data_IF_665481174924
#
_entry.id   IF_665481174924
#
_cell.length_a   1.000
_cell.length_b   1.000
_cell.length_c   1.000
_cell.angle_alpha   90.00
_cell.angle_beta   90.00
_cell.angle_gamma   90.00
#
_symmetry.space_group_name_H-M   'P 1'
#
loop_
_entity.id
_entity.type
_entity.pdbx_description
1 polymer ?
#
# COMPACT_ATOMS: atom_id res chain seq x y z
N UNK A 1 9.96 7.03 -3.83
CA UNK A 1 9.14 6.37 -2.76
C UNK A 1 9.42 5.31 -3.07
N UNK A 2 9.47 4.41 -2.40
CA UNK A 2 8.76 2.86 -2.70
C UNK A 2 6.84 3.24 -3.19
N UNK A 3 6.43 4.27 -2.17
CA UNK A 3 5.75 5.01 -2.86
C UNK A 3 4.60 4.66 -3.94
N UNK A 4 5.51 4.76 -5.57
CA UNK A 4 4.87 4.47 -6.59
C UNK A 4 4.14 3.02 -6.41
N UNK A 5 4.61 1.99 -5.98
CA UNK A 5 4.19 0.88 -5.29
C UNK A 5 3.29 0.58 -4.10
N UNK A 6 3.72 1.62 -2.89
CA UNK A 6 2.56 1.68 -2.18
C UNK A 6 1.30 2.13 -2.37
N UNK A 7 1.05 3.35 -3.33
CA UNK A 7 0.33 3.55 -3.81
C UNK A 7 -0.82 3.00 -4.08
N UNK A 8 -0.26 1.64 -4.98
CA UNK A 8 -0.98 1.06 -5.57
C UNK A 8 -1.56 0.39 -4.58
N UNK A 9 -0.52 -0.67 -3.78
CA UNK A 9 -0.69 -1.79 -2.80
C UNK A 9 -1.68 -0.94 -1.77
N UNK A 10 -2.05 0.41 -1.21
CA UNK A 10 -2.70 0.98 -0.87
C UNK A 10 -4.16 1.04 -1.19
N UNK A 11 -4.27 1.40 -2.40
CA UNK A 11 -5.29 1.68 -3.46
C UNK A 11 -6.20 0.21 -3.66
N UNK A 12 -5.26 -1.14 -3.56
CA UNK A 12 -5.72 -2.53 -3.80
C UNK A 12 -6.04 -2.66 -2.27
N UNK A 13 -5.54 -2.70 -1.35
CA UNK A 13 -6.23 -2.48 0.12
C UNK A 13 -7.77 -2.10 0.22
N UNK A 14 -7.83 -1.05 0.34
CA UNK A 14 -9.35 0.00 0.16
C UNK A 14 -10.24 -0.64 -1.01
N UNK A 15 -10.09 -0.84 -2.06
CA UNK A 15 -10.57 -1.53 -3.07
C UNK A 15 -10.86 -2.96 -2.40
N UNK A 16 -10.02 -3.94 -1.67
CA UNK A 16 -10.63 -5.25 -1.05
C UNK A 16 -10.74 -5.13 -0.09
N UNK A 17 -11.01 -4.24 1.00
CA UNK A 17 -12.15 -4.13 2.14
C UNK A 17 -13.77 -3.58 1.40
N UNK A 18 -13.82 -2.57 0.14
CA UNK A 18 -14.73 -1.95 -0.30
C UNK A 18 -15.58 -3.14 -1.05
N UNK A 19 -14.72 -4.20 -1.57
CA UNK A 19 -15.84 -4.92 -2.34
C UNK A 19 -16.02 -6.34 -1.31
N UNK A 20 -15.50 -6.25 -0.18
CA UNK A 20 -15.45 -7.44 0.50
C UNK A 20 -16.51 -6.86 1.28
N UNK A 21 -16.94 -5.82 1.92
CA UNK A 21 -17.61 -5.05 2.47
C UNK A 21 -19.38 -5.11 1.74
N UNK A 22 -19.02 -4.60 0.22
CA UNK A 22 -19.95 -4.42 -0.36
C UNK A 22 -21.71 -4.45 0.18
N UNK A 23 -21.86 -5.69 0.32
CA UNK A 23 -23.85 -6.07 0.91
C UNK A 23 -23.68 -4.88 2.12
N UNK A 24 -22.95 -5.28 3.06
CA UNK A 24 -23.20 -3.75 4.32
C UNK A 24 -23.02 -2.85 3.82
N UNK A 25 -22.36 -2.18 2.87
CA UNK A 25 -22.14 -0.68 2.20
C UNK A 25 -23.81 -0.66 1.48
N UNK A 26 -23.86 -1.51 1.40
CA UNK A 26 -25.75 -1.01 0.49
C UNK A 26 -26.74 -1.19 1.40
N UNK A 27 -26.49 -1.74 2.75
CA UNK A 27 -27.52 -1.92 3.74
C UNK A 27 -27.30 -0.57 4.47
N UNK A 28 -26.52 0.09 4.61
CA UNK A 28 -26.35 1.37 5.01
C UNK A 28 -27.18 2.53 4.98
N UNK A 29 -27.55 2.85 5.78
CA UNK A 29 -28.60 5.05 5.93
C UNK A 29 -27.71 5.61 4.62
N UNK A 30 -28.64 5.99 3.75
CA UNK A 30 -27.99 7.21 2.89
C UNK A 30 -27.18 8.58 3.77
N UNK A 31 -27.57 8.77 4.69
CA UNK A 31 -27.47 9.72 5.74
C UNK A 31 -25.93 9.45 6.56
N UNK A 32 -25.70 7.89 6.41
CA UNK A 32 -24.89 7.41 6.85
C UNK A 32 -23.52 7.69 6.18
N UNK A 33 -22.01 8.46 6.69
CA UNK A 33 -20.73 8.62 6.00
C UNK A 33 -20.16 7.15 6.11
N UNK A 34 -20.09 6.46 4.61
CA UNK A 34 -19.10 5.23 4.48
C UNK A 34 -17.66 5.47 4.89
N UNK A 35 -17.16 6.48 5.43
CA UNK A 35 -15.59 6.80 5.88
C UNK A 35 -15.56 6.82 7.33
N UNK A 36 -17.15 6.84 8.27
CA UNK A 36 -17.24 6.49 9.06
C UNK A 36 -17.86 5.42 9.80
N UNK A 37 -18.06 4.44 8.82
CA UNK A 37 -18.45 2.88 8.85
C UNK A 37 -17.26 2.20 9.07
N UNK A 38 -17.49 0.73 10.24
CA UNK A 38 -16.53 -0.29 10.50
C UNK A 38 -15.80 -0.49 9.48
N UNK A 39 -16.12 -1.06 8.11
CA UNK A 39 -15.68 -1.40 7.21
C UNK A 39 -14.02 -0.14 6.99
N UNK A 40 -14.57 0.82 6.63
CA UNK A 40 -13.46 1.88 6.37
C UNK A 40 -12.19 1.45 7.30
N UNK A 41 -12.99 1.98 8.76
CA UNK A 41 -12.10 2.36 9.87
C UNK A 41 -11.33 0.77 10.12
N UNK A 42 -12.01 -0.32 9.98
CA UNK A 42 -11.08 -1.65 10.16
C UNK A 42 -9.84 -1.74 9.38
N UNK A 43 -10.21 -0.97 7.98
CA UNK A 43 -9.21 -1.26 7.12
C UNK A 43 -7.97 -0.30 7.01
N UNK A 44 -8.24 0.91 6.94
CA UNK A 44 -7.65 2.15 7.55
C UNK A 44 -6.77 1.65 8.59
N UNK A 45 -7.10 1.50 9.69
CA UNK A 45 -6.39 0.67 11.02
C UNK A 45 -5.32 0.14 10.53
N UNK A 46 -6.11 -1.29 9.67
CA UNK A 46 -4.48 -1.98 8.84
C UNK A 46 -4.05 -1.75 8.24
N UNK A 47 -4.01 -0.62 7.16
CA UNK A 47 -3.52 -0.13 5.66
C UNK A 47 -1.92 1.20 6.79
N UNK A 48 -2.71 1.51 7.97
CA UNK A 48 -1.50 1.99 9.06
C UNK A 48 -1.17 1.53 9.93
N UNK A 49 -1.48 0.61 10.83
CA UNK A 49 -0.40 -0.61 11.41
C UNK A 49 0.99 -1.48 10.62
N UNK A 50 0.15 -1.83 9.52
CA UNK A 50 0.86 -2.61 8.64
C UNK A 50 1.67 -2.12 7.33
N UNK A 51 1.09 -1.15 6.75
CA UNK A 51 1.64 -0.69 5.16
C UNK A 51 2.37 0.44 6.08
N UNK A 52 1.67 1.43 6.62
CA UNK A 52 2.49 2.82 7.23
C UNK A 52 3.55 2.06 8.82
N UNK A 53 3.55 1.30 9.27
CA UNK A 53 3.96 0.47 10.03
C UNK A 53 5.52 0.00 9.41
N UNK A 54 5.43 -0.72 8.40
CA UNK A 54 6.43 -1.37 8.03
C UNK A 54 7.00 -0.40 6.96
N UNK A 55 6.22 0.48 6.44
CA UNK A 55 7.16 1.66 5.61
C UNK A 55 8.03 2.31 6.63
N UNK A 56 7.33 3.00 7.78
CA UNK A 56 8.25 3.93 8.75
C UNK A 56 9.60 3.27 8.89
N UNK A 57 9.53 1.84 9.66
CA UNK A 57 10.60 1.08 9.81
C UNK A 57 11.77 0.87 8.10
N UNK A 58 11.52 0.62 7.71
CA UNK A 58 11.81 0.51 5.88
C UNK A 58 12.59 2.21 5.85
N UNK A 59 11.80 2.83 6.09
CA UNK A 59 12.40 4.79 5.63
C UNK A 59 13.84 4.94 6.74
N UNK A 60 13.54 4.35 8.33
CA UNK A 60 14.05 4.79 8.96
C UNK A 60 15.86 3.73 8.89
N UNK A 61 15.70 2.46 8.12
CA UNK A 61 17.39 2.08 7.75
C UNK A 61 17.29 1.99 5.95
N UNK A 62 16.74 2.61 5.31
CA UNK A 62 17.39 2.55 4.11
C UNK A 62 16.01 3.73 3.03
N UNK A 63 16.37 4.97 3.46
CA UNK A 63 15.73 6.04 2.96
C UNK A 63 15.29 6.28 1.52
N UNK A 64 16.93 5.82 0.94
CA UNK A 64 16.98 6.01 -0.17
C UNK A 64 16.86 4.64 -1.51
N UNK A 65 16.55 3.73 -0.81
CA UNK A 65 16.06 2.64 -0.70
C UNK A 65 15.10 2.80 -1.43
N UNK A 66 13.76 3.18 -0.42
CA UNK A 66 12.47 3.25 -0.45
C UNK A 66 12.47 4.86 -1.58
N UNK A 67 13.08 5.45 -1.23
CA UNK A 67 12.61 6.17 -2.62
C UNK A 67 12.78 5.83 -3.95
N UNK A 68 13.44 4.31 -4.27
CA UNK A 68 13.84 3.81 -5.28
C UNK A 68 14.65 4.51 -6.04
N UNK A 69 15.72 5.24 -5.45
CA UNK A 69 16.61 5.73 -6.38
C UNK A 69 16.11 6.74 -7.01
N UNK A 70 15.37 7.33 -6.76
CA UNK A 70 14.76 8.64 -8.10
C UNK A 70 14.88 9.67 -7.44
N UNK A 71 15.26 10.28 -6.51
CA UNK A 71 15.48 11.04 -5.35
C UNK A 71 16.41 10.64 -4.20
N UNK A 72 17.87 11.30 -4.10
CA UNK A 72 18.55 11.64 -2.72
C UNK A 72 17.86 12.16 -2.08
N UNK A 73 17.30 11.35 -0.86
CA UNK A 73 16.45 11.38 0.82
C UNK A 73 17.27 12.96 1.36
N UNK A 74 18.51 13.20 1.36
CA UNK A 74 19.08 14.18 1.98
C UNK A 74 18.63 15.85 1.31
N UNK A 75 18.41 15.64 -0.06
CA UNK A 75 18.07 16.49 -0.98
C UNK A 75 16.29 17.14 -0.59
N UNK A 76 15.65 15.96 -0.27
CA UNK A 76 14.46 16.19 0.11
C UNK A 76 14.04 16.88 1.48
N UNK A 77 13.72 17.88 1.28
CA UNK A 77 12.74 18.80 3.11
C UNK A 77 12.12 17.73 3.62
N UNK A 78 12.44 17.39 4.98
CA UNK A 78 11.71 16.68 5.77
C UNK A 78 10.39 16.47 5.76
N UNK A 79 9.71 17.68 6.00
CA UNK A 79 7.99 17.83 5.59
C UNK A 79 7.68 16.95 4.75
N UNK A 80 8.48 17.42 2.90
CA UNK A 80 8.02 16.50 2.01
C UNK A 80 7.77 14.78 2.45
N UNK A 81 9.40 14.83 2.89
CA UNK A 81 9.51 13.32 3.48
C UNK A 81 8.01 12.42 4.47
N UNK A 82 8.02 13.62 5.42
CA UNK A 82 6.94 12.81 6.13
C UNK A 82 5.58 12.94 5.74
N UNK A 83 5.31 14.30 4.43
CA UNK A 83 4.08 14.23 3.32
C UNK A 83 4.13 12.90 2.74
N UNK A 84 4.91 12.34 2.37
CA UNK A 84 4.58 11.17 1.95
C UNK A 84 4.26 9.75 2.18
N UNK A 85 4.09 9.91 3.85
CA UNK A 85 3.75 9.44 4.52
C UNK A 85 1.94 9.41 4.47
N UNK A 86 1.58 10.84 4.46
CA UNK A 86 0.05 11.15 4.01
C UNK A 86 -0.22 10.12 2.71
N UNK A 87 0.69 9.97 1.60
CA UNK A 87 -0.19 9.14 0.76
C UNK A 87 -0.93 7.82 0.83
N UNK A 88 -0.50 7.23 2.01
CA UNK A 88 -0.97 5.58 2.31
C UNK A 88 -2.36 5.92 2.64
N UNK A 89 -2.81 6.92 3.52
CA UNK A 89 -4.09 6.32 4.15
C UNK A 89 -4.85 7.31 3.34
N UNK A 90 -4.64 8.03 2.31
CA UNK A 90 -5.26 8.93 0.89
C UNK A 90 -5.36 7.67 -0.07
N UNK A 91 -4.41 7.03 -0.49
CA UNK A 91 -4.94 5.97 -1.64
C UNK A 91 -5.28 4.58 -1.49
N UNK A 92 -5.36 4.14 0.32
CA UNK A 92 -6.28 3.64 0.78
C UNK A 92 -7.69 4.31 0.75
N UNK A 93 -8.07 5.48 1.29
CA UNK A 93 -9.85 5.95 0.93
C UNK A 93 -9.58 6.32 -0.59
N UNK A 94 -9.20 6.57 -1.78
CA UNK A 94 -9.35 6.60 -2.93
C UNK A 94 -9.52 5.39 -3.98
N UNK A 95 -9.33 3.85 -2.92
CA UNK A 95 -9.10 2.80 -3.38
C UNK A 95 -10.42 2.07 -2.43
N UNK A 96 -10.66 2.91 -1.85
CA UNK A 96 -11.76 2.55 -0.89
C UNK A 96 -12.88 2.87 -1.57
N UNK A 97 -13.24 4.15 -2.10
CA UNK A 97 -14.24 4.98 -2.97
C UNK A 97 -14.45 4.14 -4.06
N UNK A 98 -13.05 4.59 -4.84
CA UNK A 98 -13.24 4.15 -6.19
C UNK A 98 -14.27 2.68 -6.26
N UNK A 99 -13.68 1.57 -5.70
CA UNK A 99 -14.26 0.17 -5.94
C UNK A 99 -15.66 0.72 -4.99
N UNK A 100 -16.51 0.98 -4.39
CA UNK A 100 -17.75 1.59 -4.36
C UNK A 100 -18.44 2.22 -5.16
N UNK A 101 -17.54 3.02 -5.91
CA UNK A 101 -18.44 3.89 -6.68
C UNK A 101 -18.72 3.36 -8.13
N UNK A 102 -17.68 2.50 -8.46
CA UNK A 102 -17.52 1.62 -9.80
C UNK A 102 -18.74 0.32 -9.51
N UNK A 103 -19.23 -0.41 -8.48
CA UNK A 103 -19.88 -1.68 -8.41
C UNK A 103 -21.40 -0.60 -8.42
N UNK A 104 -21.60 0.36 -7.98
CA UNK A 104 -22.54 1.40 -8.26
C UNK A 104 -22.61 1.65 -9.38
N UNK A 105 -21.96 1.80 -9.96
CA UNK A 105 -22.08 2.13 -11.86
C UNK A 105 -22.59 0.99 -12.59
N UNK A 106 -21.71 -0.38 -12.18
CA UNK A 106 -21.75 -1.14 -13.15
C UNK A 106 -21.19 -2.36 -12.19
N UNK A 107 -22.30 -3.68 -12.09
CA UNK A 107 -21.85 -4.82 -11.04
C UNK A 107 -20.54 -5.11 -11.73
N UNK A 108 -19.38 -5.63 -11.28
CA UNK A 108 -18.00 -6.21 -11.32
C UNK A 108 -17.26 -5.14 -11.76
N UNK A 109 -17.55 -3.99 -11.69
CA UNK A 109 -16.43 -2.90 -12.47
C UNK A 109 -15.80 -2.95 -11.08
N UNK A 110 -15.53 -2.91 -10.31
CA UNK A 110 -14.90 -2.62 -8.79
C UNK A 110 -13.84 -3.62 -8.83
N UNK A 111 -14.61 -4.91 -9.25
CA UNK A 111 -13.66 -6.26 -9.41
C UNK A 111 -12.09 -5.93 -10.91
N UNK A 112 -12.91 -5.18 -11.65
CA UNK A 112 -12.22 -5.22 -12.69
C UNK A 112 -11.29 -4.33 -12.55
N UNK A 113 -11.38 -3.49 -11.72
CA UNK A 113 -10.66 -1.86 -11.54
C UNK A 113 -9.72 -2.42 -10.55
N UNK A 114 -10.43 -3.52 -9.62
CA UNK A 114 -8.97 -4.19 -8.69
C UNK A 114 -8.50 -4.97 -8.85
N UNK A 115 -8.86 -5.76 -10.47
CA UNK A 115 -7.87 -6.22 -10.83
C UNK A 115 -6.54 -5.98 -11.86
N UNK A 116 -7.30 -5.00 -12.56
CA UNK A 116 -6.25 -4.18 -13.11
C UNK A 116 -5.05 -3.44 -12.37
N UNK A 117 -5.86 -3.31 -11.18
CA UNK A 117 -4.46 -2.12 -10.22
C UNK A 117 -3.69 -3.11 -9.57
N UNK A 118 -3.97 -4.63 -9.24
CA UNK A 118 -3.32 -5.55 -8.77
C UNK A 118 -2.03 -5.68 -10.10
N UNK A 119 -2.25 -5.96 -11.20
CA UNK A 119 -1.91 -6.50 -12.23
C UNK A 119 -0.82 -5.20 -12.61
N UNK A 120 -1.75 -4.07 -11.87
CA UNK A 120 -0.08 -2.48 -12.31
C UNK A 120 0.76 -2.77 -11.10
N UNK A 121 0.66 -3.25 -10.29
CA UNK A 121 1.26 -3.49 -9.21
C UNK A 121 2.78 -4.15 -9.18
N UNK A 122 2.29 -5.67 -10.09
CA UNK A 122 2.77 -6.87 -10.18
C UNK A 122 3.90 -6.76 -11.29
N UNK A 123 3.18 -5.90 -12.27
CA UNK A 123 3.95 -5.37 -13.61
C UNK A 123 5.05 -4.02 -13.05
N UNK A 124 4.89 -3.08 -12.04
CA UNK A 124 5.49 -2.28 -11.34
C UNK A 124 6.76 -2.73 -10.81
N UNK A 125 6.57 -4.02 -10.13
CA UNK A 125 7.49 -4.99 -9.11
C UNK A 125 8.50 -5.37 -9.88
N UNK A 126 7.89 -5.94 -11.37
CA UNK A 126 8.99 -6.90 -12.18
C UNK A 126 9.66 -5.91 -12.82
N UNK A 127 9.29 -4.51 -13.49
CA UNK A 127 10.25 -3.71 -13.58
C UNK A 127 11.01 -2.85 -13.34
N UNK A 128 10.46 -2.90 -11.75
CA UNK A 128 11.54 -2.14 -10.71
C UNK A 128 11.96 -3.37 -10.15
N UNK A 129 12.25 -4.59 -10.39
CA UNK A 129 12.73 -5.46 -9.58
C UNK A 129 14.11 -5.31 -9.33
N UNK A 130 15.45 -4.82 -10.08
CA UNK A 130 16.77 -4.45 -9.63
C UNK A 130 16.70 -3.24 -8.78
N UNK A 131 15.87 -2.35 -8.62
CA UNK A 131 15.77 -1.40 -7.43
C UNK A 131 15.17 -1.76 -5.78
N UNK A 132 14.24 -2.93 -6.62
CA UNK A 132 13.41 -3.50 -5.46
C UNK A 132 14.68 -4.38 -4.44
N UNK A 133 15.25 -5.17 -5.20
CA UNK A 133 16.05 -6.37 -4.40
C UNK A 133 17.57 -5.71 -4.22
N UNK A 134 17.90 -4.71 -4.48
CA UNK A 134 19.35 -3.47 -4.13
C UNK A 134 18.76 -2.61 -2.79
N UNK A 135 19.69 -2.56 -1.81
CA UNK A 135 19.36 -1.94 -0.84
C UNK A 135 21.13 -0.60 -0.69
N UNK A 136 20.71 0.36 -0.31
CA UNK A 136 21.68 1.20 -0.33
C UNK A 136 21.42 2.60 -0.27
N UNK A 137 22.24 3.59 -0.41
CA UNK A 137 22.27 5.11 -0.93
C UNK A 137 21.84 4.90 -2.25
N UNK A 138 21.07 6.55 -2.68
CA UNK A 138 21.39 6.75 -3.91
C UNK A 138 22.65 6.41 -4.59
N UNK A 139 23.81 6.98 -3.90
CA UNK A 139 25.29 6.76 -4.40
C UNK A 139 25.89 5.44 -4.98
N UNK A 140 25.71 4.53 -3.75
CA UNK A 140 25.97 3.54 -3.74
C UNK A 140 25.22 2.53 -4.63
N UNK A 141 24.20 2.83 -4.99
CA UNK A 141 23.46 2.25 -6.31
C UNK A 141 23.24 2.50 -7.25
N UNK A 142 23.99 3.97 -7.34
CA UNK A 142 24.63 4.36 -9.23
C UNK A 142 25.74 4.00 -9.32
N UNK A 143 26.77 3.35 -8.27
CA UNK A 143 28.15 2.87 -8.56
C UNK A 143 27.98 1.36 -8.88
N UNK A 144 26.74 0.65 -8.38
CA UNK A 144 26.47 -1.18 -8.59
C UNK A 144 26.91 -1.57 -7.41
N UNK A 145 27.15 -0.88 -6.18
CA UNK A 145 27.83 -0.80 -4.90
C UNK A 145 26.73 -1.30 -3.69
N UNK A 146 25.37 -0.67 -4.01
CA UNK A 146 24.18 -1.46 -3.40
C UNK A 146 23.65 -2.99 -2.95
N UNK A 147 23.37 -2.99 -2.19
CA UNK A 147 23.63 -4.96 -1.58
C UNK A 147 22.36 -5.49 -1.51
N UNK A 148 22.86 -6.52 -1.77
CA UNK A 148 21.40 -7.58 -1.72
C UNK A 148 20.44 -7.57 -0.38
N UNK A 149 19.09 -7.00 -0.90
CA UNK A 149 17.80 -6.94 0.50
C UNK A 149 17.81 -7.88 1.33
N UNK A 150 18.15 -9.25 0.85
CA UNK A 150 18.68 -10.06 1.72
C UNK A 150 20.09 -10.38 2.15
N UNK A 151 20.71 -9.74 2.43
CA UNK A 151 21.59 -9.59 3.13
C UNK A 151 21.43 -8.14 4.15
N UNK A 152 20.40 -7.77 4.52
CA UNK A 152 20.34 -6.40 5.28
C UNK A 152 18.86 -7.06 6.64
N UNK A 153 19.27 -6.00 7.38
CA UNK A 153 18.36 -6.14 8.26
C UNK A 153 16.77 -6.26 8.11
N UNK A 154 16.56 -5.33 6.82
CA UNK A 154 15.22 -5.55 6.21
C UNK A 154 14.72 -6.96 5.49
N UNK A 155 15.88 -7.62 5.44
CA UNK A 155 15.01 -9.00 5.18
C UNK A 155 14.31 -9.83 6.12
N UNK A 156 14.34 -9.63 7.03
CA UNK A 156 13.46 -10.52 8.13
C UNK A 156 12.08 -9.79 7.99
N UNK A 157 12.14 -8.35 7.98
CA UNK A 157 10.93 -8.07 8.11
C UNK A 157 10.39 -8.16 7.12
N UNK A 158 10.29 -8.40 5.76
CA UNK A 158 9.70 -8.21 4.47
C UNK A 158 9.29 -9.34 4.41
N UNK A 159 10.15 -10.62 4.66
CA UNK A 159 9.98 -12.00 4.43
C UNK A 159 9.17 -12.47 5.32
N UNK A 160 8.79 -12.30 6.38
CA UNK A 160 7.37 -12.23 7.31
C UNK A 160 6.69 -11.11 7.30
N UNK A 161 6.76 -10.48 7.13
CA UNK A 161 5.60 -9.04 7.65
C UNK A 161 4.45 -8.99 6.37
N UNK A 162 5.64 -9.39 5.08
CA UNK A 162 4.81 -9.38 3.78
C UNK A 162 4.30 -10.41 3.90
N UNK A 163 3.98 -11.97 3.73
CA UNK A 163 3.49 -13.05 3.54
C UNK A 163 2.34 -13.62 5.07
N UNK A 164 2.42 -12.59 5.96
CA UNK A 164 1.13 -12.51 7.18
C UNK A 164 0.79 -11.52 6.96
N UNK A 165 1.14 -10.77 6.18
CA UNK A 165 -0.05 -9.01 6.23
C UNK A 165 -0.79 -9.70 5.01
N UNK A 166 -0.92 -10.81 4.02
CA UNK A 166 -1.74 -11.92 3.47
C UNK A 166 -3.23 -12.50 3.73
N UNK A 167 -2.72 -13.21 5.11
CA UNK A 167 -3.64 -14.36 5.73
C UNK A 167 -4.48 -12.99 6.77
N UNK A 168 -3.93 -11.82 7.39
CA UNK A 168 -4.66 -10.65 7.84
C UNK A 168 -5.17 -9.99 7.12
N UNK A 169 -4.89 -9.28 6.03
CA UNK A 169 -5.98 -8.77 4.88
C UNK A 169 -7.16 -9.98 4.60
N UNK A 170 -6.64 -11.29 4.40
CA UNK A 170 -8.18 -11.69 4.59
C UNK A 170 -9.05 -11.89 5.31
N UNK A 171 -8.48 -12.11 6.54
CA UNK A 171 -8.94 -12.09 8.12
C UNK A 171 -9.91 -11.17 8.48
N UNK A 172 -9.60 -9.64 8.25
CA UNK A 172 -10.34 -8.38 8.56
C UNK A 172 -10.95 -7.48 7.18
N UNK A 173 -11.17 -8.21 5.83
CA UNK A 173 -11.19 -8.17 4.82
C UNK A 173 -12.91 -9.01 5.24
N UNK A 174 -12.53 -10.09 5.62
CA UNK A 174 -13.74 -11.55 5.80
C UNK A 174 -14.15 -10.64 7.09
N UNK A 175 -13.79 -10.41 8.18
CA UNK A 175 -14.88 -9.60 9.10
C UNK A 175 -15.48 -8.72 8.74
N UNK A 176 -14.80 -7.53 7.94
CA UNK A 176 -15.11 -6.36 7.64
C UNK A 176 -16.99 -6.63 6.77
N UNK A 177 -17.14 -7.75 6.08
CA UNK A 177 -17.95 -8.42 5.44
C UNK A 177 -19.28 -8.87 6.05
N UNK A 178 -18.87 -9.07 7.51
CA UNK A 178 -20.05 -9.61 8.48
C UNK A 178 -20.46 -7.98 8.93
#
# INVERSE_FOLDING_TARGET
MTVPLDIGINSWMGMSFSLAAKKKLESMDPAESVLAGKPYLEGLAFAATVGMGIAGICYKLAPDWMLMYYADHEKIPPAVQVGMFGLYPAMYTLGFLLAQQLEKKKDKLGWAAWTANLFGVLGYIAASWDRLVKVGTTAEYERGEARSIFKTALAPMLMVGLPSAVPALYYFAKRAAR
#
